data_IF_264501699056
#
_entry.id   IF_264501699056
#
_cell.length_a   1.000
_cell.length_b   1.000
_cell.length_c   1.000
_cell.angle_alpha   90.00
_cell.angle_beta   90.00
_cell.angle_gamma   90.00
#
_symmetry.space_group_name_H-M   'P 1'
#
loop_
_entity.id
_entity.type
_entity.pdbx_description
1 polymer ?
#
# COMPACT_ATOMS: atom_id res chain seq x y z
N UNK A 1 49.29 -11.30 33.43
CA UNK A 1 48.90 -10.23 32.51
C UNK A 1 48.64 -9.60 31.10
N UNK A 2 49.38 -10.01 30.46
CA UNK A 2 49.21 -9.71 29.03
C UNK A 2 48.24 -10.61 28.29
N UNK A 3 47.70 -11.83 29.06
CA UNK A 3 46.77 -12.78 27.85
C UNK A 3 44.97 -11.86 28.31
N UNK A 4 44.88 -11.31 29.29
CA UNK A 4 43.02 -10.82 29.47
C UNK A 4 43.60 -9.13 28.63
N UNK A 5 44.04 -8.99 28.22
CA UNK A 5 44.47 -7.16 27.40
C UNK A 5 44.22 -7.66 26.29
N UNK A 6 44.34 -8.92 25.77
CA UNK A 6 44.13 -9.32 24.39
C UNK A 6 42.25 -9.93 23.97
N UNK A 7 42.23 -10.44 25.17
CA UNK A 7 40.43 -10.36 25.40
C UNK A 7 39.46 -9.12 25.08
N UNK A 8 40.18 -7.85 26.08
CA UNK A 8 39.18 -7.05 26.35
C UNK A 8 39.60 -6.52 24.66
N UNK A 9 40.64 -6.23 24.22
CA UNK A 9 40.56 -5.51 22.72
C UNK A 9 39.18 -6.17 21.45
N UNK A 10 39.32 -7.32 21.46
CA UNK A 10 38.55 -8.02 20.91
C UNK A 10 37.01 -8.03 21.08
N UNK A 11 36.83 -7.40 22.27
CA UNK A 11 35.23 -6.97 22.77
C UNK A 11 34.75 -5.65 22.11
N UNK A 12 35.95 -4.87 22.44
CA UNK A 12 35.70 -3.27 22.04
C UNK A 12 36.11 -3.36 20.36
N UNK A 13 36.79 -4.15 19.86
CA UNK A 13 36.42 -4.15 18.47
C UNK A 13 35.26 -4.85 17.22
N UNK A 14 34.73 -5.37 18.57
CA UNK A 14 33.13 -6.30 17.98
C UNK A 14 32.07 -4.89 18.39
N UNK A 15 32.08 -3.99 19.57
CA UNK A 15 31.12 -3.45 19.70
C UNK A 15 31.77 -1.84 18.67
N UNK A 16 32.52 -1.82 17.81
CA UNK A 16 32.72 -0.95 16.95
C UNK A 16 32.32 -0.90 15.33
N UNK A 17 31.96 -1.97 15.60
CA UNK A 17 31.27 -3.32 14.27
C UNK A 17 29.75 -2.73 14.29
N UNK A 18 29.34 -2.12 14.95
CA UNK A 18 27.79 -1.79 15.26
C UNK A 18 27.65 -0.70 14.67
N UNK A 19 28.48 0.07 14.42
CA UNK A 19 28.47 1.42 13.76
C UNK A 19 28.37 1.92 12.18
N UNK A 20 28.34 0.65 11.50
CA UNK A 20 28.18 0.68 10.14
C UNK A 20 26.60 0.10 9.92
N UNK A 21 25.39 0.28 10.48
CA UNK A 21 24.44 -0.37 10.34
C UNK A 21 23.60 0.42 9.30
N UNK A 22 23.35 0.27 7.93
CA UNK A 22 22.92 1.15 7.22
C UNK A 22 21.29 1.32 7.68
N UNK A 23 20.68 2.37 7.68
CA UNK A 23 19.37 2.80 8.40
C UNK A 23 18.34 1.73 8.16
N UNK A 24 18.10 0.95 8.54
CA UNK A 24 17.30 0.01 7.87
C UNK A 24 15.68 0.55 7.03
N UNK A 25 15.84 1.72 7.90
CA UNK A 25 14.42 2.75 7.32
C UNK A 25 14.69 3.18 5.66
N UNK A 26 15.96 3.62 5.51
CA UNK A 26 16.30 3.98 3.80
C UNK A 26 16.01 2.87 3.30
N UNK A 27 16.89 1.86 3.77
CA UNK A 27 16.77 0.27 2.86
C UNK A 27 15.32 -0.20 2.72
N UNK A 28 14.35 0.00 3.44
CA UNK A 28 13.00 -0.16 3.66
C UNK A 28 12.08 0.78 2.70
N UNK A 29 12.48 2.31 2.80
CA UNK A 29 11.62 3.33 2.21
C UNK A 29 12.08 3.20 0.53
N UNK A 30 13.23 2.74 0.35
CA UNK A 30 14.13 2.51 -1.32
C UNK A 30 13.07 1.11 -1.82
N UNK A 31 12.86 0.35 -1.23
CA UNK A 31 12.13 -0.86 -1.80
C UNK A 31 11.08 -1.26 -1.64
N UNK A 32 9.88 0.21 -0.71
CA UNK A 32 8.83 0.33 -0.98
C UNK A 32 8.84 0.96 -1.88
N UNK A 33 9.53 1.98 -2.36
CA UNK A 33 8.89 2.93 -3.23
C UNK A 33 9.45 2.28 -4.48
N UNK A 34 10.36 0.88 -5.01
CA UNK A 34 10.32 0.01 -5.88
C UNK A 34 9.31 -0.32 -6.00
N UNK A 35 8.46 -1.16 -5.35
CA UNK A 35 7.10 -1.90 -5.36
C UNK A 35 6.46 -0.91 -5.19
N UNK A 36 5.70 0.08 -4.83
CA UNK A 36 5.34 1.24 -5.22
C UNK A 36 4.61 1.44 -6.98
N UNK A 37 6.40 1.82 -7.11
CA UNK A 37 6.25 1.90 -9.11
C UNK A 37 5.55 0.46 -9.79
N UNK A 38 5.80 -0.93 -9.22
CA UNK A 38 5.61 -1.87 -9.87
C UNK A 38 4.80 -2.50 -9.65
N UNK A 39 3.82 -2.01 -8.37
CA UNK A 39 2.37 -2.53 -8.32
C UNK A 39 1.95 -1.37 -8.81
N UNK A 40 1.65 -0.08 -9.13
CA UNK A 40 1.19 1.15 -8.99
C UNK A 40 0.89 2.33 -10.04
N UNK A 41 2.54 1.85 -10.75
CA UNK A 41 2.94 2.54 -11.45
C UNK A 41 1.75 2.88 -13.09
N UNK A 42 0.50 2.07 -13.31
CA UNK A 42 -0.61 1.91 -14.23
C UNK A 42 -1.86 2.38 -13.68
N UNK A 43 -1.68 3.00 -12.34
CA UNK A 43 -3.30 3.41 -11.77
C UNK A 43 -3.68 4.52 -12.19
N UNK A 44 -3.13 5.62 -12.97
CA UNK A 44 -3.69 6.48 -13.58
C UNK A 44 -4.55 5.71 -14.84
N UNK A 45 -3.31 5.22 -15.74
CA UNK A 45 -4.23 4.10 -16.60
C UNK A 45 -5.85 3.11 -16.36
N UNK A 46 -5.11 2.35 -14.95
CA UNK A 46 -6.60 1.79 -14.66
C UNK A 46 -7.54 2.77 -14.35
N UNK A 47 -7.34 3.60 -13.56
CA UNK A 47 -8.98 4.68 -13.29
C UNK A 47 -9.17 5.44 -14.88
N UNK A 48 -9.04 5.68 -15.52
CA UNK A 48 -9.05 5.99 -17.34
C UNK A 48 -9.91 4.99 -17.99
N UNK A 49 -9.44 3.70 -17.91
CA UNK A 49 -10.09 2.29 -18.34
C UNK A 49 -11.23 2.10 -17.53
N UNK A 50 -11.07 2.36 -16.27
CA UNK A 50 -12.51 2.02 -15.35
C UNK A 50 -13.65 2.87 -15.66
N UNK A 51 -13.12 4.74 -15.77
CA UNK A 51 -14.18 5.74 -16.13
C UNK A 51 -14.85 5.12 -17.36
N UNK A 52 -14.22 4.85 -18.29
CA UNK A 52 -14.30 4.55 -19.96
C UNK A 52 -15.38 3.12 -19.82
N UNK A 53 -15.11 1.94 -19.49
CA UNK A 53 -15.90 0.92 -18.90
C UNK A 53 -17.51 1.47 -18.08
N UNK A 54 -17.18 2.11 -17.04
CA UNK A 54 -18.59 2.61 -16.42
C UNK A 54 -19.49 3.53 -17.01
N UNK A 55 -18.83 4.13 -17.90
CA UNK A 55 -19.35 4.80 -19.32
C UNK A 55 -20.04 4.11 -20.32
N UNK A 56 -19.83 3.35 -20.85
CA UNK A 56 -19.76 2.46 -21.73
C UNK A 56 -20.85 1.06 -21.25
N UNK A 57 -20.41 1.30 -20.10
CA UNK A 57 -21.77 -0.37 -19.49
C UNK A 57 -23.58 0.61 -19.09
N UNK A 58 -24.74 0.14 -20.32
CA UNK A 58 -25.75 0.35 -19.83
C UNK A 58 -26.25 -0.39 -19.26
N UNK A 59 -26.29 -1.08 -18.52
CA UNK A 59 -26.60 -1.74 -17.65
C UNK A 59 -26.24 -2.20 -16.60
N UNK A 60 -26.81 -1.63 -15.47
CA UNK A 60 -26.43 -2.34 -13.95
C UNK A 60 -25.38 -3.52 -13.58
N UNK A 61 -25.49 -4.90 -14.32
CA UNK A 61 -25.05 -5.71 -14.78
C UNK A 61 -23.68 -5.51 -15.08
N UNK A 62 -23.54 -4.98 -16.48
CA UNK A 62 -22.37 -4.05 -16.96
C UNK A 62 -21.60 -3.67 -16.08
N UNK A 63 -22.09 -2.56 -15.26
CA UNK A 63 -21.17 -2.06 -14.19
C UNK A 63 -20.93 -2.66 -12.96
N UNK A 64 -21.49 -3.70 -12.69
CA UNK A 64 -21.04 -4.80 -11.92
C UNK A 64 -19.53 -5.18 -11.88
N UNK A 65 -19.98 -5.95 -13.64
CA UNK A 65 -18.21 -6.25 -14.25
C UNK A 65 -17.30 -5.73 -14.06
N UNK A 66 -17.61 -4.07 -14.30
CA UNK A 66 -16.24 -3.38 -14.38
C UNK A 66 -16.18 -3.08 -12.58
N UNK A 67 -17.02 -3.44 -11.65
CA UNK A 67 -16.38 -2.89 -10.16
C UNK A 67 -15.86 -4.30 -10.07
N UNK A 68 -15.90 -5.78 -10.41
CA UNK A 68 -15.47 -7.10 -10.49
C UNK A 68 -13.99 -6.67 -11.07
N UNK A 69 -13.87 -6.35 -12.16
CA UNK A 69 -12.68 -6.36 -13.01
C UNK A 69 -11.89 -5.55 -11.56
N UNK A 70 -12.00 -4.81 -11.33
CA UNK A 70 -11.40 -3.18 -10.68
C UNK A 70 -10.75 -3.51 -9.28
N UNK A 71 -11.75 -4.85 -8.90
CA UNK A 71 -11.17 -5.64 -7.53
C UNK A 71 -10.35 -6.55 -7.66
N UNK A 72 -10.39 -7.18 -8.87
CA UNK A 72 -9.27 -8.24 -9.26
C UNK A 72 -7.73 -7.64 -9.63
N UNK A 73 -8.00 -6.21 -9.68
CA UNK A 73 -6.99 -5.63 -9.92
C UNK A 73 -6.24 -4.90 -8.60
N UNK A 74 -7.12 -4.74 -8.04
CA UNK A 74 -6.67 -4.37 -6.52
C UNK A 74 -5.99 -5.32 -5.89
N UNK A 75 -6.87 -6.49 -5.57
CA UNK A 75 -6.45 -7.87 -4.97
C UNK A 75 -4.87 -8.42 -5.63
N UNK A 76 -4.66 -7.92 -7.05
CA UNK A 76 -3.53 -8.46 -7.47
C UNK A 76 -2.27 -7.18 -6.67
N UNK A 77 -2.58 -6.36 -6.61
CA UNK A 77 -1.63 -5.17 -6.22
C UNK A 77 -1.56 -4.98 -4.58
N UNK A 78 -2.42 -5.55 -3.60
CA UNK A 78 -2.49 -6.08 -2.60
C UNK A 78 -1.64 -7.03 -2.54
N UNK A 79 -1.96 -8.16 -2.62
CA UNK A 79 -1.10 -9.59 -2.64
C UNK A 79 0.43 -8.99 -2.90
N UNK A 80 0.95 -8.50 -3.76
CA UNK A 80 2.03 -7.82 -3.92
C UNK A 80 2.78 -6.69 -2.60
N UNK A 81 1.75 -6.42 -1.90
CA UNK A 81 2.04 -5.16 -0.99
C UNK A 81 2.27 -6.19 0.07
N UNK A 82 1.44 -7.29 0.42
CA UNK A 82 1.53 -8.04 1.29
C UNK A 82 2.74 -8.93 1.95
N UNK A 83 3.56 -9.36 0.21
CA UNK A 83 4.57 -9.60 0.21
C UNK A 83 5.94 -9.11 0.72
N UNK A 84 5.81 -7.64 1.15
CA UNK A 84 6.87 -6.59 1.62
C UNK A 84 7.41 -6.94 2.67
N UNK A 85 8.14 -6.92 3.31
CA UNK A 85 8.60 -7.27 4.73
C UNK A 85 9.96 -6.32 5.32
N UNK A 86 9.15 -4.98 5.78
CA UNK A 86 9.74 -4.18 6.29
C UNK A 86 10.80 -4.57 7.53
N UNK A 87 12.08 -3.99 7.44
CA UNK A 87 12.52 -4.21 8.99
C UNK A 87 12.52 -3.22 9.78
N UNK A 88 11.93 -2.36 8.85
CA UNK A 88 11.66 -1.17 10.38
C UNK A 88 10.01 -1.02 10.69
N UNK A 89 9.87 -0.54 11.73
CA UNK A 89 8.28 -0.58 12.78
C UNK A 89 7.77 0.89 11.32
N UNK A 90 8.54 1.57 11.73
CA UNK A 90 7.92 2.52 10.67
C UNK A 90 7.39 2.21 9.29
N UNK A 91 8.33 1.97 8.39
CA UNK A 91 7.86 1.64 7.07
C UNK A 91 6.71 0.62 7.28
N UNK A 92 6.52 -0.39 8.53
CA UNK A 92 5.87 -1.43 8.46
C UNK A 92 4.22 -0.96 8.32
N UNK A 93 4.22 -0.45 9.81
CA UNK A 93 3.31 0.13 10.54
C UNK A 93 2.11 1.28 9.31
N UNK A 94 2.92 1.95 8.36
CA UNK A 94 1.93 3.08 7.33
C UNK A 94 1.95 1.16 6.11
N UNK A 95 2.80 0.70 5.76
CA UNK A 95 2.65 -0.31 4.80
C UNK A 95 1.86 -1.65 5.49
N UNK A 96 1.25 -1.76 6.51
CA UNK A 96 -0.22 -2.21 7.47
C UNK A 96 -1.16 -1.69 6.81
N UNK A 97 -1.00 0.72 7.05
CA UNK A 97 -2.49 1.15 6.88
C UNK A 97 -2.50 1.22 5.37
N UNK A 98 -1.58 1.13 4.20
CA UNK A 98 -2.03 0.90 3.31
C UNK A 98 -2.74 -0.47 2.79
N UNK A 99 -2.35 -1.41 3.05
CA UNK A 99 -2.71 -2.66 2.91
C UNK A 99 -4.43 -2.60 3.53
N UNK A 100 -4.35 -2.66 4.80
CA UNK A 100 -6.02 -1.83 5.07
C UNK A 100 -6.92 -1.40 4.40
N UNK A 101 -6.22 0.06 3.78
CA UNK A 101 -7.01 0.86 3.22
C UNK A 101 -7.34 0.59 1.67
N UNK A 102 -6.65 -0.21 1.26
CA UNK A 102 -7.23 -1.05 -0.29
C UNK A 102 -7.98 -2.37 0.24
N UNK A 103 -7.62 -3.00 1.49
CA UNK A 103 -9.22 -3.91 1.77
C UNK A 103 -9.99 -3.56 1.86
N UNK A 104 -10.41 -2.09 2.65
CA UNK A 104 -12.01 -1.33 2.80
C UNK A 104 -12.23 -0.54 1.40
N UNK A 105 -10.95 -0.62 0.73
CA UNK A 105 -11.61 0.18 -0.61
C UNK A 105 -12.29 -1.46 -1.57
N UNK A 106 -11.79 -2.44 -1.64
CA UNK A 106 -12.36 -3.81 -2.21
C UNK A 106 -13.77 -3.91 -1.58
N UNK A 107 -13.65 -3.61 -0.15
CA UNK A 107 -15.11 -4.09 0.47
C UNK A 107 -15.79 -3.20 0.18
N UNK A 108 -15.68 -1.96 0.12
CA UNK A 108 -16.85 -0.76 -0.79
C UNK A 108 -16.82 -1.36 -2.41
N UNK A 109 -16.32 -1.76 -2.99
CA UNK A 109 -16.90 -2.07 -3.91
C UNK A 109 -17.00 -3.31 -4.44
N UNK A 110 -17.17 -4.25 -3.69
CA UNK A 110 -17.85 -5.40 -3.58
C UNK A 110 -19.09 -5.02 -2.82
N UNK A 111 -19.62 -4.24 -1.91
CA UNK A 111 -20.80 -3.54 -1.87
C UNK A 111 -21.26 -3.00 -2.96
N UNK A 112 -20.74 -2.41 -3.99
CA UNK A 112 -20.63 -1.60 -4.85
C UNK A 112 -22.06 -2.72 -5.96
N UNK A 113 -20.61 -3.70 -6.47
CA UNK A 113 -20.93 -4.62 -7.26
C UNK A 113 -22.30 -5.30 -6.81
N UNK A 114 -22.39 -5.85 -5.77
CA UNK A 114 -23.52 -6.30 -5.10
C UNK A 114 -25.09 -5.42 -5.25
N UNK A 115 -24.94 -4.26 -5.23
CA UNK A 115 -26.29 -3.57 -5.51
C UNK A 115 -26.23 -3.35 -6.74
N UNK A 116 -25.59 -3.33 -7.24
CA UNK A 116 -25.80 -3.04 -8.97
C UNK A 116 -26.42 -4.43 -9.40
N UNK A 117 -25.72 -5.52 -8.48
CA UNK A 117 -26.81 -7.10 -9.19
C UNK A 117 -27.81 -7.08 -8.84
N UNK A 118 -28.37 -6.58 -7.84
CA UNK A 118 -29.42 -6.68 -6.94
C UNK A 118 -29.85 -5.19 -6.56
N UNK A 119 -31.28 -4.99 -7.13
CA UNK A 119 -31.97 -3.72 -7.50
C UNK A 119 -32.43 -3.08 -5.97
N UNK A 120 -32.69 -4.86 -5.24
CA UNK A 120 -33.82 -4.92 -3.72
C UNK A 120 -32.72 -4.36 -3.11
N UNK A 121 -31.31 -3.99 -3.18
CA UNK A 121 -30.71 -3.13 -1.66
C UNK A 121 -30.64 -1.92 -1.78
N UNK A 122 -31.29 -1.41 -2.98
CA UNK A 122 -31.36 0.23 -3.06
C UNK A 122 -30.42 0.74 -2.88
N UNK A 123 -30.07 2.45 -2.46
CA UNK A 123 -29.83 3.62 -2.88
C UNK A 123 -28.64 3.34 -1.05
N UNK A 124 -29.19 2.56 -0.43
CA UNK A 124 -28.58 2.61 1.09
C UNK A 124 -26.68 1.59 1.04
N UNK A 125 -27.39 0.53 -0.11
CA UNK A 125 -25.83 0.00 -0.19
C UNK A 125 -24.79 0.72 -0.91
N UNK A 126 -25.67 1.23 -1.98
CA UNK A 126 -24.53 2.40 -2.89
C UNK A 126 -23.91 3.40 -1.93
N UNK A 127 -24.57 3.82 -1.49
CA UNK A 127 -23.82 4.76 -0.53
C UNK A 127 -23.20 4.38 1.00
N UNK A 128 -23.25 3.56 1.16
CA UNK A 128 -22.43 2.73 1.95
C UNK A 128 -21.03 2.61 1.20
N UNK A 129 -21.30 1.31 0.20
CA UNK A 129 -19.82 1.07 -1.08
C UNK A 129 -19.27 2.49 -1.02
N UNK A 130 -19.41 3.13 -1.49
CA UNK A 130 -19.05 4.78 -1.80
C UNK A 130 -18.53 5.39 -0.96
N UNK A 131 -19.06 5.21 0.66
CA UNK A 131 -18.13 5.62 1.78
C UNK A 131 -17.20 4.48 2.00
N UNK A 132 -16.85 3.53 2.10
CA UNK A 132 -15.86 2.30 2.26
C UNK A 132 -14.70 2.82 1.07
N UNK A 133 -15.25 3.03 0.16
CA UNK A 133 -14.39 2.88 -1.28
C UNK A 133 -13.19 4.71 -0.94
N UNK A 134 -14.54 5.85 -0.33
CA UNK A 134 -13.25 6.79 0.09
C UNK A 134 -12.59 6.67 1.60
N UNK A 135 -13.17 6.49 2.26
CA UNK A 135 -12.60 6.10 3.93
C UNK A 135 -11.21 5.38 3.62
N UNK A 136 -11.03 3.94 2.21
CA UNK A 136 -10.36 2.99 2.42
C UNK A 136 -8.91 3.67 1.68
N UNK A 137 -9.18 4.85 0.73
CA UNK A 137 -8.83 5.25 -0.07
C UNK A 137 -7.92 6.61 0.53
N UNK A 138 -8.36 7.19 1.75
CA UNK A 138 -8.20 8.73 2.34
C UNK A 138 -6.76 7.86 3.30
N UNK A 139 -7.40 6.34 4.02
CA UNK A 139 -6.29 5.78 4.89
C UNK A 139 -5.13 5.47 3.78
N UNK A 140 -5.36 4.62 2.47
CA UNK A 140 -3.67 4.44 2.39
C UNK A 140 -3.26 5.79 1.16
N UNK A 141 -3.90 6.75 1.44
CA UNK A 141 -3.19 7.92 0.54
C UNK A 141 -2.38 9.00 1.84
N UNK A 142 -3.24 8.74 3.39
CA UNK A 142 -2.72 9.16 4.49
C UNK A 142 -1.37 8.28 4.74
N UNK A 143 -1.46 6.84 4.62
CA UNK A 143 -0.01 6.37 5.33
C UNK A 143 1.23 6.58 4.00
N UNK A 144 0.59 6.58 2.63
CA UNK A 144 1.34 7.13 1.37
C UNK A 144 2.21 8.25 1.60
N UNK A 145 1.27 9.54 2.60
CA UNK A 145 2.08 10.89 2.86
C UNK A 145 2.83 10.63 3.58
N UNK A 146 2.73 9.94 4.65
CA UNK A 146 3.42 9.63 5.93
C UNK A 146 5.04 8.80 5.50
N UNK A 147 4.63 7.86 4.91
CA UNK A 147 6.28 7.41 3.88
C UNK A 147 6.88 8.24 2.90
N UNK A 148 5.99 9.13 2.52
CA UNK A 148 6.71 10.27 1.42
C UNK A 148 7.82 11.57 3.00
N UNK A 149 6.94 11.52 3.88
CA UNK A 149 7.36 12.41 4.71
C UNK A 149 8.37 11.68 5.66
N UNK A 150 8.69 10.46 5.70
CA UNK A 150 9.30 9.73 6.22
C UNK A 150 10.94 9.81 5.34
N UNK A 151 10.29 9.24 4.02
CA UNK A 151 11.57 9.75 3.03
C UNK A 151 12.42 10.87 2.96
N UNK A 152 11.77 12.23 3.05
CA UNK A 152 12.11 13.58 2.96
C UNK A 152 13.15 13.31 4.08
N UNK A 153 12.49 13.14 5.36
CA UNK A 153 13.69 13.47 6.93
C UNK A 153 14.39 12.56 6.55
N UNK A 154 14.52 11.67 5.52
CA UNK A 154 16.03 10.81 5.63
C UNK A 154 16.62 10.74 4.49
N UNK A 155 16.17 12.03 3.48
CA UNK A 155 17.10 12.63 2.79
C UNK A 155 17.11 10.84 1.39
N UNK A 156 15.76 10.36 1.13
CA UNK A 156 15.84 9.52 0.19
C UNK A 156 14.51 10.02 -0.41
N UNK A 157 15.42 9.85 -1.90
CA UNK A 157 14.62 10.50 -3.19
C UNK A 157 13.25 9.83 -3.63
N UNK A 158 11.90 9.98 -3.10
CA UNK A 158 10.63 9.38 -3.23
C UNK A 158 10.15 10.06 -4.27
N UNK A 159 9.64 9.73 -5.41
CA UNK A 159 9.25 9.95 -6.55
C UNK A 159 7.71 9.35 -6.48
N UNK A 160 6.88 10.40 -5.74
CA UNK A 160 5.43 10.33 -6.14
C UNK A 160 5.13 10.15 -7.15
N UNK A 161 4.31 9.30 -7.36
CA UNK A 161 3.55 8.97 -8.93
C UNK A 161 1.90 9.80 -9.44
#
# INVERSE_FOLDING_TARGET
MLKSMRWFAVLMLSMLLLACQKDPIVDDLKAFDALGKEAFGDMQQIQTDMNAKMQAAPTMEGKAAVFHEVIGKFEARVAKLKTFEAKSPEVKAQTDKIIGGFDDMMAGLKTLEGAMKNPAQGQDALNTGMKQVMEGQQKAMGAVGELSKLAKEKGVEWKTQ
#
